data_IF_719902263402
#
_entry.id   IF_719902263402
#
_cell.length_a   1.000
_cell.length_b   1.000
_cell.length_c   1.000
_cell.angle_alpha   90.00
_cell.angle_beta   90.00
_cell.angle_gamma   90.00
#
_symmetry.space_group_name_H-M   'P 1'
#
loop_
_entity.id
_entity.type
_entity.pdbx_description
1 polymer ?
#
# COMPACT_ATOMS: atom_id res chain seq x y z
N UNK A 1 -32.99 64.80 3.38
CA UNK A 1 -32.25 63.91 2.84
C UNK A 1 -31.33 62.80 3.14
N UNK A 2 -31.69 61.59 3.20
CA UNK A 2 -32.07 60.84 4.18
C UNK A 2 -32.15 59.19 4.37
N UNK A 3 -32.90 58.93 3.20
CA UNK A 3 -33.46 57.67 2.44
C UNK A 3 -32.73 57.03 1.22
N UNK A 4 -31.56 57.18 0.36
CA UNK A 4 -30.98 57.11 -0.75
C UNK A 4 -29.98 55.87 -0.73
N UNK A 5 -29.55 56.24 1.00
CA UNK A 5 -27.81 55.19 0.86
C UNK A 5 -28.16 53.95 2.24
N UNK A 6 -29.20 53.78 2.23
CA UNK A 6 -29.32 52.28 2.93
C UNK A 6 -29.55 50.55 1.71
N UNK A 7 -30.31 51.38 0.98
CA UNK A 7 -30.75 50.10 -0.30
C UNK A 7 -29.45 50.00 -0.85
N UNK A 8 -28.48 50.71 -1.58
CA UNK A 8 -27.53 50.41 -2.03
C UNK A 8 -26.43 49.25 -1.58
N UNK A 9 -25.96 49.64 -0.47
CA UNK A 9 -25.62 49.12 0.37
C UNK A 9 -25.83 47.31 0.59
N UNK A 10 -27.34 47.15 0.74
CA UNK A 10 -27.79 45.69 0.97
C UNK A 10 -27.55 44.94 -0.20
N UNK A 11 -28.37 45.73 -1.67
CA UNK A 11 -28.40 45.00 -2.86
C UNK A 11 -26.91 44.14 -3.08
N UNK A 12 -25.84 45.40 -2.79
CA UNK A 12 -24.61 44.92 -3.40
C UNK A 12 -23.80 43.53 -2.12
N UNK A 13 -24.10 43.64 -0.87
CA UNK A 13 -24.01 42.69 0.03
C UNK A 13 -24.53 41.21 -0.20
N UNK A 14 -26.37 41.61 -0.38
CA UNK A 14 -26.76 40.43 -1.08
C UNK A 14 -26.43 39.83 -2.33
N UNK A 15 -25.53 40.19 -3.44
CA UNK A 15 -24.71 40.06 -5.15
C UNK A 15 -24.01 39.47 -4.72
N UNK A 16 -22.81 39.93 -3.60
CA UNK A 16 -21.70 39.34 -3.14
C UNK A 16 -22.11 37.94 -2.65
N UNK A 17 -23.07 37.82 -1.57
CA UNK A 17 -23.46 36.69 -0.94
C UNK A 17 -23.93 35.34 -1.44
N UNK A 18 -24.50 35.92 -2.73
CA UNK A 18 -25.24 35.19 -3.71
C UNK A 18 -24.02 34.41 -4.60
N UNK A 19 -23.48 35.00 -5.19
CA UNK A 19 -22.39 35.06 -5.68
C UNK A 19 -21.05 33.85 -5.37
N UNK A 20 -20.88 34.21 -3.83
CA UNK A 20 -19.96 33.76 -3.33
C UNK A 20 -20.42 32.18 -2.68
N UNK A 21 -22.14 32.20 -2.53
CA UNK A 21 -22.87 30.88 -2.30
C UNK A 21 -22.46 30.20 -3.62
N UNK A 22 -22.92 31.01 -4.90
CA UNK A 22 -23.24 30.13 -6.22
C UNK A 22 -21.44 29.84 -6.14
N UNK A 23 -20.64 30.46 -6.38
CA UNK A 23 -19.01 29.62 -6.48
C UNK A 23 -18.71 28.85 -5.20
N UNK A 24 -19.09 28.61 -4.45
CA UNK A 24 -19.29 27.54 -3.28
C UNK A 24 -19.18 26.69 -3.37
N UNK A 25 -20.94 26.68 -3.85
CA UNK A 25 -21.84 24.75 -4.38
C UNK A 25 -21.26 24.84 -5.90
N UNK A 26 -20.74 25.51 -7.04
CA UNK A 26 -20.48 25.16 -8.25
C UNK A 26 -18.97 24.57 -7.67
N UNK A 27 -18.00 25.21 -6.63
CA UNK A 27 -16.73 24.16 -6.48
C UNK A 27 -17.08 22.87 -5.94
N UNK A 28 -18.11 22.69 -4.70
CA UNK A 28 -18.94 21.42 -4.94
C UNK A 28 -19.02 20.71 -5.56
N UNK A 29 -19.72 20.51 -6.79
CA UNK A 29 -20.61 20.74 -7.88
C UNK A 29 -19.42 20.35 -8.82
N UNK A 30 -18.80 20.81 -9.26
CA UNK A 30 -17.24 20.22 -10.16
C UNK A 30 -16.31 19.14 -9.36
N UNK A 31 -16.31 19.19 -8.06
CA UNK A 31 -16.15 17.74 -7.04
C UNK A 31 -16.44 16.52 -7.39
N UNK A 32 -18.07 16.82 -6.69
CA UNK A 32 -18.62 15.46 -7.51
C UNK A 32 -18.85 15.55 -8.99
N UNK A 33 -18.99 15.98 -9.88
CA UNK A 33 -18.95 15.41 -10.87
C UNK A 33 -17.78 15.10 -11.61
N UNK A 34 -16.36 15.71 -10.94
CA UNK A 34 -14.92 14.61 -10.73
C UNK A 34 -14.98 13.63 -9.98
N UNK A 35 -15.64 13.45 -8.20
CA UNK A 35 -15.81 12.03 -8.40
C UNK A 35 -16.90 10.79 -9.45
N UNK A 36 -17.93 11.37 -9.61
CA UNK A 36 -18.31 10.95 -10.39
C UNK A 36 -17.67 10.69 -11.68
N UNK A 37 -17.17 11.15 -12.52
CA UNK A 37 -16.16 11.08 -13.63
C UNK A 37 -15.24 10.07 -13.12
N UNK A 38 -14.19 10.48 -11.97
CA UNK A 38 -13.11 9.44 -12.14
C UNK A 38 -13.92 8.18 -11.18
N UNK A 39 -14.68 7.73 -10.83
CA UNK A 39 -15.19 6.83 -10.30
C UNK A 39 -15.92 5.41 -11.48
N UNK A 40 -16.38 6.49 -12.62
CA UNK A 40 -17.02 6.05 -13.74
C UNK A 40 -16.06 5.60 -14.83
N UNK A 41 -15.02 6.40 -14.91
CA UNK A 41 -13.72 5.95 -15.72
C UNK A 41 -13.28 4.99 -14.96
N UNK A 42 -12.96 5.10 -13.95
CA UNK A 42 -11.95 3.86 -12.58
C UNK A 42 -12.80 2.28 -13.09
N UNK A 43 -13.57 2.52 -12.66
CA UNK A 43 -15.21 1.52 -13.23
C UNK A 43 -15.60 0.95 -14.58
N UNK A 44 -15.43 1.35 -15.70
CA UNK A 44 -15.63 1.58 -16.81
C UNK A 44 -13.78 1.02 -17.12
N UNK A 45 -12.79 1.59 -16.72
CA UNK A 45 -11.99 0.56 -17.12
C UNK A 45 -11.28 -0.11 -16.42
N UNK A 46 -11.54 -0.73 -15.47
CA UNK A 46 -11.46 -1.79 -14.84
C UNK A 46 -12.26 -3.00 -15.34
N UNK A 47 -13.72 -2.20 -15.93
CA UNK A 47 -14.17 -3.48 -16.41
C UNK A 47 -13.81 -3.46 -17.75
N UNK A 48 -12.73 -2.89 -18.89
CA UNK A 48 -12.75 -2.59 -19.83
C UNK A 48 -10.89 -3.81 -19.83
N UNK A 49 -10.73 -3.38 -18.81
CA UNK A 49 -8.96 -4.38 -18.51
C UNK A 49 -9.58 -5.59 -18.09
N UNK A 50 -10.76 -5.78 -17.18
CA UNK A 50 -11.05 -7.23 -17.11
C UNK A 50 -11.65 -8.13 -18.33
N UNK A 51 -12.34 -7.18 -19.10
CA UNK A 51 -12.39 -7.84 -20.35
C UNK A 51 -10.79 -7.87 -21.75
N UNK A 52 -9.79 -7.62 -21.97
CA UNK A 52 -8.90 -7.86 -21.91
C UNK A 52 -8.27 -9.60 -21.65
N UNK A 53 -8.91 -9.90 -20.82
CA UNK A 53 -8.78 -11.58 -21.10
C UNK A 53 -9.23 -12.39 -21.96
N UNK A 54 -10.19 -11.84 -22.47
CA UNK A 54 -11.44 -12.51 -23.66
C UNK A 54 -11.29 -12.63 -24.98
N UNK A 55 -10.38 -11.46 -25.25
CA UNK A 55 -10.38 -10.82 -27.04
C UNK A 55 -8.88 -10.79 -27.71
N UNK A 56 -8.88 -11.57 -29.18
CA UNK A 56 -7.54 -11.63 -29.93
C UNK A 56 -7.43 -10.68 -30.68
N UNK A 57 -7.85 -9.45 -30.11
CA UNK A 57 -7.52 -8.27 -31.08
C UNK A 57 -6.52 -7.59 -30.53
N UNK A 58 -5.07 -7.57 -30.06
CA UNK A 58 -4.19 -6.96 -29.34
C UNK A 58 -3.86 -5.29 -29.75
N UNK A 59 -3.97 -4.98 -30.96
CA UNK A 59 -3.74 -3.55 -31.37
C UNK A 59 -4.81 -2.59 -30.90
N UNK A 60 -6.09 -3.54 -30.67
CA UNK A 60 -6.99 -1.99 -30.35
C UNK A 60 -6.83 -1.78 -28.73
N UNK A 61 -6.52 -2.77 -28.23
CA UNK A 61 -6.50 -3.01 -26.40
C UNK A 61 -5.04 -1.89 -25.90
N UNK A 62 -3.93 -1.91 -26.81
CA UNK A 62 -2.78 -1.01 -26.49
C UNK A 62 -3.29 -0.07 -26.51
N UNK A 63 -3.69 0.61 -27.79
CA UNK A 63 -4.47 1.98 -27.75
C UNK A 63 -5.25 2.39 -27.07
N UNK A 64 -6.29 1.85 -26.56
CA UNK A 64 -6.83 2.04 -25.11
C UNK A 64 -6.28 1.89 -24.07
N UNK A 65 -5.46 1.40 -24.30
CA UNK A 65 -4.48 1.17 -22.31
C UNK A 65 -3.46 2.26 -22.06
N UNK A 66 -2.50 3.02 -24.00
CA UNK A 66 -2.27 4.28 -23.87
C UNK A 66 -3.28 5.40 -23.43
N UNK A 67 -4.71 5.52 -23.59
CA UNK A 67 -5.56 6.62 -23.03
C UNK A 67 -5.72 6.83 -21.67
N UNK A 68 -5.57 5.38 -21.40
CA UNK A 68 -5.61 5.31 -19.61
C UNK A 68 -4.24 6.17 -18.74
N UNK A 69 -3.38 6.00 -19.38
CA UNK A 69 -2.03 6.48 -18.80
C UNK A 69 -2.14 7.86 -19.19
N UNK A 70 -2.48 8.54 -20.13
CA UNK A 70 -2.52 9.45 -20.34
C UNK A 70 -3.75 10.62 -19.11
N UNK A 71 -4.74 9.96 -19.27
CA UNK A 71 -5.70 9.99 -17.94
C UNK A 71 -5.01 10.45 -16.98
N UNK A 72 -4.40 9.05 -16.49
CA UNK A 72 -3.56 9.24 -14.93
C UNK A 72 -2.71 10.30 -14.79
N UNK A 73 -1.92 10.57 -16.13
CA UNK A 73 -0.95 11.67 -15.80
C UNK A 73 -1.26 13.03 -16.02
N UNK A 74 -2.22 13.30 -16.70
CA UNK A 74 -3.41 14.25 -17.14
C UNK A 74 -3.74 14.63 -15.70
N UNK A 75 -4.54 13.87 -14.98
CA UNK A 75 -5.00 14.12 -13.59
C UNK A 75 -3.31 14.27 -12.21
N UNK A 76 -2.35 13.22 -12.39
CA UNK A 76 -0.97 13.89 -11.83
C UNK A 76 -0.52 15.03 -11.63
N UNK A 77 -0.31 15.51 -13.17
CA UNK A 77 -0.07 16.98 -13.31
C UNK A 77 -1.27 18.08 -13.09
N UNK A 78 -2.35 17.67 -13.34
CA UNK A 78 -3.24 18.98 -12.13
C UNK A 78 -2.60 19.16 -10.97
N UNK A 79 -3.17 18.06 -10.35
CA UNK A 79 -3.15 17.37 -8.74
C UNK A 79 -1.81 18.50 -7.99
N UNK A 80 -0.74 17.61 -8.67
CA UNK A 80 0.39 18.21 -8.36
C UNK A 80 0.90 19.84 -8.10
N UNK A 81 -0.12 20.77 -9.47
CA UNK A 81 -0.18 22.29 -8.48
C UNK A 81 -0.54 22.40 -7.68
N UNK A 82 -2.05 21.39 -7.35
CA UNK A 82 -3.19 21.83 -5.89
C UNK A 82 -2.29 21.65 -4.41
N UNK A 83 -1.50 19.92 -4.74
CA UNK A 83 -0.73 19.60 -3.42
C UNK A 83 1.20 19.32 -3.60
N UNK A 84 1.65 20.67 -3.69
CA UNK A 84 3.26 20.49 -3.56
C UNK A 84 3.19 19.51 -2.58
N UNK A 85 4.24 18.33 -3.26
CA UNK A 85 4.93 17.14 -2.44
C UNK A 85 6.22 17.59 -2.11
N UNK A 86 6.43 17.23 -0.98
CA UNK A 86 7.99 18.00 -0.36
C UNK A 86 8.99 17.15 -0.63
N UNK A 87 9.44 17.71 -1.17
CA UNK A 87 11.33 17.67 -1.91
C UNK A 87 12.06 16.68 -0.80
N UNK A 88 12.13 15.36 -1.75
CA UNK A 88 13.12 14.13 -0.96
C UNK A 88 14.30 13.62 -2.05
N UNK A 89 15.20 12.55 -1.80
CA UNK A 89 15.86 11.97 -2.44
C UNK A 89 15.85 11.05 -2.73
N UNK A 90 14.41 11.24 -4.30
CA UNK A 90 14.14 10.15 -4.98
C UNK A 90 14.67 9.12 -5.43
N UNK A 91 16.15 9.27 -5.76
CA UNK A 91 16.99 8.44 -6.59
C UNK A 91 16.98 7.37 -6.31
N UNK A 92 17.43 7.22 -4.60
CA UNK A 92 17.54 5.81 -3.94
C UNK A 92 16.51 5.00 -4.26
N UNK A 93 15.19 4.70 -4.66
CA UNK A 93 14.20 4.02 -5.01
C UNK A 93 13.73 3.68 -6.85
N UNK A 94 14.98 4.48 -7.07
CA UNK A 94 14.76 4.22 -8.77
C UNK A 94 15.99 3.54 -9.35
N UNK A 95 15.30 2.64 -10.54
CA UNK A 95 16.29 1.61 -11.05
C UNK A 95 15.91 2.14 -12.43
N UNK A 96 17.14 2.06 -13.06
CA UNK A 96 17.19 2.40 -14.17
C UNK A 96 18.14 1.18 -15.17
N UNK A 97 17.50 0.76 -16.39
CA UNK A 97 18.19 -0.29 -17.65
C UNK A 97 18.16 0.58 -18.61
N UNK A 98 19.34 0.73 -18.96
CA UNK A 98 20.11 1.43 -20.04
C UNK A 98 19.60 0.56 -21.32
N UNK A 99 19.73 -1.23 -21.45
CA UNK A 99 19.23 -2.04 -22.42
C UNK A 99 18.03 -1.33 -22.94
N UNK A 100 17.01 -1.32 -22.02
CA UNK A 100 15.21 -1.01 -22.55
C UNK A 100 15.37 0.22 -22.05
N UNK A 101 15.96 1.18 -21.84
CA UNK A 101 16.12 2.53 -21.32
C UNK A 101 14.77 2.75 -20.35
N UNK A 102 14.87 2.05 -19.81
CA UNK A 102 13.58 2.19 -18.55
C UNK A 102 14.02 2.35 -17.41
N UNK A 103 13.13 3.14 -16.70
CA UNK A 103 13.00 3.98 -15.16
C UNK A 103 11.72 3.07 -14.73
N UNK A 104 12.28 2.36 -13.24
CA UNK A 104 11.22 1.86 -12.47
C UNK A 104 11.90 2.45 -11.70
N UNK A 105 10.27 3.10 -10.72
CA UNK A 105 10.26 3.51 -8.81
C UNK A 105 9.53 2.59 -7.84
N UNK A 106 10.62 1.79 -7.30
CA UNK A 106 9.96 0.68 -6.18
C UNK A 106 9.17 1.43 -5.20
N UNK A 107 8.26 1.29 -4.81
CA UNK A 107 7.59 1.81 -3.76
C UNK A 107 7.03 0.52 -3.03
N UNK A 108 7.38 0.99 -1.34
CA UNK A 108 7.17 -0.43 -0.18
C UNK A 108 5.15 -0.51 -0.43
N UNK A 109 4.78 -1.84 -0.26
CA UNK A 109 3.56 -2.36 0.07
C UNK A 109 2.92 -2.16 -1.42
N UNK A 110 3.27 -1.52 -2.06
CA UNK A 110 2.82 -2.07 -3.35
C UNK A 110 3.51 -2.54 -5.16
N UNK A 111 3.37 -4.22 -4.94
CA UNK A 111 3.90 -5.10 -5.26
C UNK A 111 5.39 -5.17 -5.78
N UNK A 112 6.22 -3.74 -4.78
CA UNK A 112 7.75 -3.84 -5.64
C UNK A 112 8.67 -4.89 -5.39
N UNK A 113 8.53 -5.83 -4.59
CA UNK A 113 9.51 -6.90 -5.06
C UNK A 113 8.63 -7.61 -6.06
N UNK A 114 7.47 -7.78 -6.86
CA UNK A 114 7.41 -8.38 -7.81
C UNK A 114 8.34 -7.77 -8.89
N UNK A 115 7.93 -6.48 -8.92
CA UNK A 115 8.29 -5.85 -9.90
C UNK A 115 9.86 -5.83 -10.07
N UNK A 116 10.74 -5.65 -8.82
CA UNK A 116 12.05 -5.46 -8.83
C UNK A 116 12.59 -7.12 -9.22
N UNK A 117 11.55 -7.96 -9.32
CA UNK A 117 12.60 -9.22 -10.15
C UNK A 117 11.79 -9.16 -11.32
N UNK A 118 10.97 -8.66 -11.58
CA UNK A 118 10.41 -8.79 -13.50
C UNK A 118 11.37 -7.54 -13.91
N UNK A 119 11.51 -6.57 -13.66
CA UNK A 119 13.02 -5.76 -14.04
C UNK A 119 14.19 -5.79 -14.31
N UNK A 120 14.77 -7.00 -13.29
CA UNK A 120 15.81 -7.84 -13.39
C UNK A 120 15.56 -8.71 -14.82
N UNK A 121 14.46 -9.62 -14.43
CA UNK A 121 14.52 -10.73 -15.48
C UNK A 121 14.59 -10.12 -16.82
N UNK A 122 13.64 -8.71 -16.76
CA UNK A 122 13.82 -7.80 -17.90
C UNK A 122 14.92 -7.36 -18.94
N UNK A 123 15.75 -7.09 -17.81
CA UNK A 123 17.52 -6.30 -17.89
C UNK A 123 17.89 -7.59 -18.25
N UNK A 124 17.90 -8.90 -17.60
CA UNK A 124 18.77 -10.23 -18.42
C UNK A 124 17.97 -10.53 -19.69
N UNK A 125 17.03 -10.54 -19.97
CA UNK A 125 16.07 -10.64 -21.03
C UNK A 125 15.99 -12.15 -21.31
N UNK A 126 15.87 -12.95 -19.96
CA UNK A 126 15.49 -13.99 -19.09
C UNK A 126 13.99 -14.56 -19.42
N UNK A 127 14.21 -16.03 -19.96
CA UNK A 127 12.69 -16.64 -19.46
C UNK A 127 12.70 -17.19 -18.39
N UNK A 128 13.11 -16.48 -17.20
CA UNK A 128 12.96 -17.30 -15.94
C UNK A 128 12.00 -17.12 -15.07
N UNK A 129 11.77 -18.07 -14.42
CA UNK A 129 10.05 -17.63 -13.15
C UNK A 129 10.75 -15.99 -12.16
N UNK A 130 10.11 -14.98 -12.50
CA UNK A 130 10.69 -13.79 -11.49
C UNK A 130 10.99 -14.61 -10.26
N UNK A 131 9.74 -15.65 -9.16
CA UNK A 131 9.65 -15.64 -7.99
C UNK A 131 10.65 -16.85 -7.76
N UNK A 132 12.04 -17.33 -8.67
CA UNK A 132 12.98 -17.90 -8.41
C UNK A 132 13.63 -17.50 -7.39
N UNK A 133 13.48 -15.74 -7.21
CA UNK A 133 14.45 -15.24 -6.19
C UNK A 133 13.29 -14.84 -5.32
N UNK A 134 14.06 -15.11 -3.75
CA UNK A 134 13.56 -14.63 -2.81
C UNK A 134 13.18 -13.17 -2.60
N UNK A 135 12.07 -12.54 -1.85
CA UNK A 135 11.91 -11.36 -1.79
C UNK A 135 12.77 -10.66 -0.85
N UNK A 136 13.35 -10.95 0.43
CA UNK A 136 14.99 -10.86 0.76
C UNK A 136 15.87 -10.48 -0.07
N UNK A 137 16.17 -11.81 -0.81
CA UNK A 137 17.03 -11.77 -1.87
C UNK A 137 17.13 -11.03 -3.04
N UNK A 138 15.97 -10.10 -3.58
CA UNK A 138 15.92 -9.31 -4.30
C UNK A 138 15.87 -7.84 -3.79
N UNK A 139 15.64 -7.76 -2.56
CA UNK A 139 16.09 -6.45 -1.88
C UNK A 139 17.44 -6.31 -2.02
N UNK A 140 18.41 -7.04 -1.49
CA UNK A 140 19.69 -6.98 -1.29
C UNK A 140 20.18 -7.57 -2.63
N UNK A 141 20.17 -7.92 -4.08
CA UNK A 141 20.44 -8.66 -5.19
C UNK A 141 21.69 -7.59 -5.81
N UNK A 142 22.92 -7.92 -5.65
CA UNK A 142 23.94 -7.09 -5.97
C UNK A 142 23.62 -6.48 -8.13
N UNK A 143 22.76 -7.37 -8.43
CA UNK A 143 22.57 -7.18 -9.58
C UNK A 143 21.51 -6.26 -9.89
N UNK A 144 20.35 -5.97 -8.93
CA UNK A 144 19.20 -4.91 -8.94
C UNK A 144 20.34 -3.84 -8.26
N UNK A 145 20.98 -3.65 -7.93
CA UNK A 145 21.75 -2.25 -6.84
C UNK A 145 22.87 -2.30 -8.60
N UNK A 146 23.25 -2.81 -9.45
CA UNK A 146 23.96 -2.15 -10.15
C UNK A 146 23.30 -1.65 -11.27
N UNK A 147 21.71 -1.84 -11.20
CA UNK A 147 20.66 -0.48 -12.19
C UNK A 147 19.95 0.28 -11.03
N UNK A 148 21.04 0.88 -10.00
CA UNK A 148 20.10 1.73 -9.12
C UNK A 148 20.42 2.72 -9.68
N UNK A 149 19.48 3.79 -9.92
CA UNK A 149 19.50 5.11 -10.24
C UNK A 149 20.43 5.96 -9.74
N UNK A 150 21.06 5.83 -8.44
CA UNK A 150 22.09 5.98 -7.59
C UNK A 150 23.59 6.08 -7.96
N UNK A 151 23.89 4.85 -8.82
CA UNK A 151 25.18 4.82 -9.60
C UNK A 151 25.20 5.73 -10.61
N UNK A 152 23.98 6.47 -11.46
CA UNK A 152 24.54 7.62 -12.62
C UNK A 152 25.43 8.69 -11.95
N UNK A 153 26.26 8.94 -12.61
CA UNK A 153 26.84 10.07 -11.64
C UNK A 153 25.64 11.40 -11.84
N UNK A 154 25.79 12.09 -11.24
CA UNK A 154 24.82 13.26 -10.70
C UNK A 154 24.56 14.02 -11.59
N UNK A 155 25.21 14.44 -12.66
CA UNK A 155 25.13 15.55 -13.72
C UNK A 155 24.18 14.70 -14.83
N UNK A 156 24.23 13.82 -14.75
CA UNK A 156 23.85 12.57 -16.05
C UNK A 156 22.46 12.61 -15.44
N UNK A 157 22.29 12.08 -14.12
CA UNK A 157 20.38 12.00 -14.08
C UNK A 157 19.84 12.14 -14.78
N UNK A 158 19.47 14.14 -14.32
CA UNK A 158 18.55 14.37 -14.87
C UNK A 158 18.15 14.01 -16.48
N UNK A 159 19.22 13.85 -17.53
CA UNK A 159 19.24 13.61 -19.22
C UNK A 159 18.72 12.10 -19.05
N UNK A 160 18.44 11.55 -18.20
CA UNK A 160 18.51 10.01 -18.22
C UNK A 160 16.91 9.81 -18.02
N UNK A 161 17.05 10.57 -16.68
CA UNK A 161 15.28 10.84 -16.17
C UNK A 161 14.62 10.98 -17.02
N UNK A 162 14.79 12.32 -17.99
CA UNK A 162 13.94 12.81 -19.02
C UNK A 162 14.07 11.80 -20.56
N UNK A 163 14.77 11.25 -20.64
CA UNK A 163 14.74 9.94 -21.68
C UNK A 163 13.84 9.03 -21.60
N UNK A 164 13.93 8.30 -20.32
CA UNK A 164 13.61 7.32 -19.88
C UNK A 164 12.06 6.82 -19.94
N UNK A 165 12.01 5.49 -20.36
CA UNK A 165 10.84 5.02 -20.01
C UNK A 165 10.40 4.61 -18.83
N UNK A 166 9.65 5.98 -18.22
CA UNK A 166 9.60 5.85 -17.14
C UNK A 166 7.69 5.61 -16.11
N UNK A 167 8.18 4.11 -15.41
CA UNK A 167 6.44 4.06 -14.56
C UNK A 167 7.00 3.77 -13.51
N UNK A 168 5.60 3.43 -12.68
CA UNK A 168 5.42 3.41 -11.40
C UNK A 168 4.46 2.77 -11.04
N UNK A 169 3.95 2.20 -9.55
CA UNK A 169 2.79 1.66 -9.24
C UNK A 169 2.62 2.36 -8.27
N UNK A 170 0.60 2.51 -7.74
CA UNK A 170 0.30 3.29 -6.82
C UNK A 170 -0.64 2.32 -6.21
N UNK A 171 -1.04 2.47 -4.97
CA UNK A 171 -1.90 1.69 -4.19
C UNK A 171 -3.15 2.39 -3.41
N UNK A 172 -4.51 2.20 -3.20
CA UNK A 172 -4.93 2.75 -2.54
C UNK A 172 -4.36 3.13 -0.81
N UNK A 173 -4.35 4.57 -0.68
CA UNK A 173 -2.74 4.69 0.59
C UNK A 173 -3.12 3.77 2.35
N UNK A 174 -4.98 3.71 2.58
CA UNK A 174 -5.36 2.90 3.28
C UNK A 174 -4.99 1.63 3.37
N UNK A 175 -5.18 0.92 1.76
CA UNK A 175 -4.84 -0.67 1.77
C UNK A 175 -3.18 -0.70 1.77
N UNK A 176 -2.61 0.27 1.60
CA UNK A 176 -0.95 0.11 1.58
C UNK A 176 -0.83 0.41 3.03
N UNK A 177 -1.41 0.77 4.07
CA UNK A 177 -1.37 1.08 5.30
C UNK A 177 -1.67 0.15 5.96
N UNK A 178 -2.36 -0.68 5.56
CA UNK A 178 -3.01 -2.13 5.98
C UNK A 178 -1.67 -3.45 5.94
N UNK A 179 -1.83 -3.21 4.67
CA UNK A 179 -0.47 -4.25 4.13
C UNK A 179 0.92 -3.78 4.93
N UNK A 180 0.94 -2.37 5.36
CA UNK A 180 2.43 -1.67 5.79
C UNK A 180 2.06 -2.80 7.50
N UNK A 181 1.28 -2.49 8.17
CA UNK A 181 1.00 -2.54 9.22
C UNK A 181 1.09 -4.51 9.69
N UNK A 182 0.63 -5.00 8.76
CA UNK A 182 0.38 -6.49 8.75
C UNK A 182 2.24 -7.15 8.52
N UNK A 183 2.88 -6.42 7.57
CA UNK A 183 3.59 -6.57 6.71
C UNK A 183 4.85 -6.55 8.14
N UNK A 184 4.81 -5.35 9.03
CA UNK A 184 5.70 -4.78 9.69
C UNK A 184 5.30 -5.00 11.04
N UNK A 185 4.73 -4.16 11.50
CA UNK A 185 3.99 -4.20 13.33
C UNK A 185 3.66 -5.53 13.42
N UNK A 186 2.36 -6.26 12.63
CA UNK A 186 2.08 -7.19 13.19
C UNK A 186 2.70 -8.92 13.31
N UNK A 187 3.84 -9.12 12.14
CA UNK A 187 4.83 -10.10 12.18
C UNK A 187 5.75 -9.88 13.22
N UNK A 188 5.79 -8.33 13.70
CA UNK A 188 7.29 -8.53 14.73
C UNK A 188 8.24 -8.71 13.69
N UNK A 189 8.54 -8.34 12.73
CA UNK A 189 9.80 -8.41 11.73
C UNK A 189 11.04 -7.48 12.53
N UNK A 190 12.19 -8.12 12.28
CA UNK A 190 13.83 -7.65 12.67
C UNK A 190 13.77 -6.20 12.60
N UNK A 191 13.44 -5.73 10.73
CA UNK A 191 13.28 -4.27 10.35
C UNK A 191 12.40 -3.12 11.41
N UNK A 192 11.28 -4.15 12.05
CA UNK A 192 10.41 -3.92 12.85
C UNK A 192 10.81 -3.22 14.66
N UNK A 193 11.31 -3.94 15.09
CA UNK A 193 12.11 -4.06 16.63
C UNK A 193 12.78 -2.00 16.82
N UNK A 194 13.39 -1.79 15.61
CA UNK A 194 13.59 -0.04 15.74
C UNK A 194 12.50 0.47 15.80
N UNK A 195 11.72 0.27 14.62
CA UNK A 195 10.62 1.26 14.43
C UNK A 195 9.48 1.28 15.43
N UNK A 196 9.41 -0.12 16.25
CA UNK A 196 8.59 -0.62 17.57
C UNK A 196 8.79 0.28 18.47
N UNK A 197 9.78 0.10 18.67
CA UNK A 197 11.07 0.30 19.95
C UNK A 197 10.65 2.08 19.91
N UNK A 198 10.73 2.72 18.80
CA UNK A 198 10.88 4.30 18.69
C UNK A 198 9.44 4.61 18.88
N UNK A 199 8.11 4.09 18.03
CA UNK A 199 6.72 4.19 18.97
C UNK A 199 6.64 3.61 20.06
N UNK A 200 7.35 3.09 20.99
CA UNK A 200 6.84 2.93 22.19
C UNK A 200 7.60 4.04 23.45
N UNK A 201 8.68 4.49 22.51
CA UNK A 201 9.51 5.48 23.15
C UNK A 201 8.09 6.57 23.22
N UNK A 202 8.38 7.39 21.59
CA UNK A 202 7.31 7.67 21.62
C UNK A 202 5.87 8.20 22.21
N UNK A 203 5.58 6.77 22.15
CA UNK A 203 3.91 6.76 23.27
C UNK A 203 4.60 7.41 23.99
N UNK A 204 5.51 6.41 25.21
CA UNK A 204 5.91 6.76 26.88
C UNK A 204 6.09 7.93 26.95
N UNK A 205 6.69 8.87 26.02
CA UNK A 205 6.93 10.30 25.94
C UNK A 205 6.11 11.32 26.24
N UNK A 206 4.94 10.77 25.46
CA UNK A 206 3.68 11.51 25.48
C UNK A 206 2.88 10.79 26.60
N UNK A 207 2.77 9.94 26.76
CA UNK A 207 1.83 9.38 28.15
C UNK A 207 2.37 10.16 29.63
N UNK A 208 3.63 9.97 29.97
CA UNK A 208 4.54 10.95 30.73
C UNK A 208 4.43 12.51 30.70
N UNK A 209 4.22 13.08 29.57
CA UNK A 209 3.79 14.70 29.64
C UNK A 209 2.48 14.60 30.27
N UNK A 210 1.47 13.94 29.59
CA UNK A 210 -0.11 13.59 30.54
C UNK A 210 0.17 13.65 31.87
N UNK A 211 0.63 12.70 32.18
CA UNK A 211 0.59 12.79 33.36
C UNK A 211 1.26 13.75 34.45
N UNK A 212 2.28 14.82 33.56
CA UNK A 212 3.05 15.88 34.19
C UNK A 212 1.70 17.52 34.07
N UNK A 213 0.60 16.94 33.72
CA UNK A 213 -0.60 18.05 33.07
C UNK A 213 -0.06 18.77 32.35
N UNK A 214 0.96 18.84 31.42
CA UNK A 214 0.92 19.46 30.14
C UNK A 214 0.12 19.24 29.44
N UNK A 215 -0.71 20.16 28.93
CA UNK A 215 -1.76 19.58 27.55
C UNK A 215 -0.72 19.58 26.29
N UNK A 216 -0.62 18.35 26.24
CA UNK A 216 -1.03 17.30 24.95
C UNK A 216 -2.49 17.45 24.36
N UNK A 217 -2.26 17.86 22.95
CA UNK A 217 -3.56 17.99 22.42
C UNK A 217 -4.73 16.52 22.67
N UNK A 218 -5.34 16.53 23.10
CA UNK A 218 -6.47 15.86 23.47
C UNK A 218 -7.32 14.51 22.70
N UNK A 219 -6.71 14.37 21.73
CA UNK A 219 -6.71 13.31 20.69
C UNK A 219 -6.83 12.02 21.01
N UNK A 220 -5.97 11.76 21.76
CA UNK A 220 -5.65 10.20 22.14
C UNK A 220 -6.69 9.69 23.26
N UNK A 221 -7.84 9.27 23.21
CA UNK A 221 -8.30 8.58 24.32
C UNK A 221 -7.92 7.09 24.12
N UNK A 222 -7.85 6.49 25.65
CA UNK A 222 -7.29 4.87 26.17
C UNK A 222 -6.78 4.03 25.48
N UNK A 223 -5.71 4.05 26.61
CA UNK A 223 -5.25 3.11 25.77
C UNK A 223 -5.05 1.55 27.14
N UNK A 224 -5.16 0.42 25.85
CA UNK A 224 -5.49 -0.87 26.53
C UNK A 224 -4.15 -1.18 27.06
N UNK A 225 -3.30 -1.28 27.89
CA UNK A 225 -2.24 -1.81 28.15
C UNK A 225 -2.21 -3.31 28.80
N UNK A 226 -2.10 -4.68 27.63
CA UNK A 226 -2.22 -5.79 28.02
C UNK A 226 -0.95 -6.91 27.72
N UNK A 227 0.02 -6.44 28.58
CA UNK A 227 1.42 -7.37 28.62
C UNK A 227 2.41 -6.81 28.33
N UNK A 228 3.45 -7.83 27.98
CA UNK A 228 4.86 -7.24 27.91
C UNK A 228 5.68 -7.83 26.39
N UNK A 229 4.52 -8.13 25.86
CA UNK A 229 4.62 -8.74 24.04
C UNK A 229 4.49 -7.29 23.19
N UNK A 230 4.98 -6.81 22.40
CA UNK A 230 4.70 -5.58 21.83
C UNK A 230 3.61 -4.80 21.48
N UNK A 231 2.63 -4.31 22.78
CA UNK A 231 1.63 -4.21 22.94
C UNK A 231 1.06 -2.72 21.50
N UNK A 232 1.19 -2.61 20.31
CA UNK A 232 1.09 -1.79 19.20
C UNK A 232 0.02 -1.96 18.84
N UNK A 233 -1.51 -1.18 18.91
CA UNK A 233 -2.63 -1.65 18.18
C UNK A 233 -2.81 -1.51 16.99
N UNK A 234 -3.24 -1.49 15.95
CA UNK A 234 -3.77 -0.94 14.38
C UNK A 234 -4.09 0.99 14.36
N UNK A 235 -4.82 1.09 15.76
CA UNK A 235 -4.96 2.59 15.64
C UNK A 235 -3.61 3.87 15.91
N UNK A 236 -2.62 2.77 17.40
CA UNK A 236 -1.39 3.76 17.20
C UNK A 236 -0.71 3.54 16.47
N UNK A 237 -0.33 2.87 15.34
CA UNK A 237 0.16 2.49 14.43
C UNK A 237 -0.27 3.87 13.33
N UNK A 238 -1.82 3.67 13.23
CA UNK A 238 -1.99 4.58 12.31
C UNK A 238 -2.00 6.15 12.74
N UNK A 239 -2.04 6.28 13.78
CA UNK A 239 -1.77 7.35 14.31
C UNK A 239 -0.09 8.06 13.98
N UNK A 240 0.29 7.10 14.35
CA UNK A 240 2.29 7.26 14.04
C UNK A 240 2.48 7.36 12.43
N UNK A 241 1.64 6.67 11.72
CA UNK A 241 1.87 6.23 10.28
C UNK A 241 1.92 7.75 9.70
N UNK A 242 1.07 8.68 10.27
CA UNK A 242 0.58 10.16 9.79
C UNK A 242 1.68 10.85 9.94
N UNK A 243 2.53 10.69 10.49
CA UNK A 243 3.20 11.59 11.20
C UNK A 243 4.80 11.16 10.88
N UNK A 244 5.31 9.89 10.38
CA UNK A 244 6.19 8.68 10.08
C UNK A 244 7.10 9.77 8.77
N UNK A 245 8.10 9.24 9.43
CA UNK A 245 8.93 9.69 8.45
C UNK A 245 9.46 7.86 7.50
N UNK A 246 9.33 6.95 8.43
CA UNK A 246 9.63 5.84 7.92
C UNK A 246 9.31 5.17 6.66
N UNK A 247 9.71 5.08 5.35
CA UNK A 247 9.70 4.97 3.93
C UNK A 247 8.48 3.89 3.87
N UNK A 248 7.88 3.05 4.88
CA UNK A 248 7.01 2.08 4.51
C UNK A 248 5.58 2.43 5.07
N UNK A 249 5.90 3.86 5.68
CA UNK A 249 4.39 4.73 5.55
C UNK A 249 4.56 6.27 5.15
N UNK A 250 5.44 6.78 4.36
CA UNK A 250 5.53 8.21 3.94
C UNK A 250 4.86 7.71 2.14
N UNK A 251 4.11 8.63 1.96
CA UNK A 251 3.32 8.99 0.93
C UNK A 251 4.41 8.32 -0.46
N UNK A 252 3.42 7.87 -1.40
CA UNK A 252 4.18 7.24 -2.73
C UNK A 252 4.25 8.20 -3.20
N UNK A 253 3.88 9.71 -3.74
CA UNK A 253 4.06 10.82 -4.27
C UNK A 253 5.57 11.16 -3.64
N UNK A 254 5.95 11.62 -2.24
CA UNK A 254 6.96 11.79 -1.55
C UNK A 254 7.92 10.39 -2.24
N UNK A 255 8.08 9.28 -2.18
CA UNK A 255 8.63 8.35 -2.51
C UNK A 255 9.48 8.35 -4.43
N UNK A 256 8.33 8.62 -4.58
CA UNK A 256 8.48 8.66 -6.51
C UNK A 256 8.68 10.03 -7.21
N UNK A 257 7.97 10.86 -6.53
CA UNK A 257 8.18 12.55 -7.16
C UNK A 257 7.35 12.44 -8.66
N UNK A 258 6.27 12.06 -9.08
CA UNK A 258 5.67 11.73 -9.70
C UNK A 258 5.09 13.23 -10.48
N UNK A 259 5.50 14.94 -9.70
CA UNK A 259 5.25 15.66 -10.00
C UNK A 259 6.27 16.33 -10.86
N UNK A 260 7.72 16.03 -10.59
CA UNK A 260 8.42 16.20 -10.79
C UNK A 260 9.55 15.34 -12.25
N UNK A 261 8.71 13.62 -12.49
CA UNK A 261 9.31 12.97 -13.10
C UNK A 261 7.89 12.65 -14.31
N UNK A 262 8.08 12.75 -15.55
CA UNK A 262 7.22 12.89 -16.29
C UNK A 262 7.14 10.87 -16.40
N UNK A 263 6.62 10.17 -15.90
CA UNK A 263 6.15 9.14 -15.70
C UNK A 263 5.40 8.29 -16.82
N UNK A 264 5.46 7.90 -17.90
CA UNK A 264 4.53 6.75 -18.83
C UNK A 264 3.71 6.23 -18.53
N UNK A 265 3.61 5.09 -17.51
CA UNK A 265 3.06 4.91 -16.74
C UNK A 265 2.82 4.78 -15.25
N UNK A 266 1.56 4.89 -15.04
CA UNK A 266 1.37 5.37 -13.76
C UNK A 266 0.18 4.35 -13.36
N UNK A 267 0.58 2.91 -12.87
CA UNK A 267 -0.29 1.93 -12.93
C UNK A 267 -0.66 1.67 -11.46
N UNK A 268 -1.65 1.09 -11.14
CA UNK A 268 -2.52 0.89 -10.30
C UNK A 268 -2.57 -0.68 -9.40
N UNK A 269 -2.37 -0.89 -8.29
CA UNK A 269 -2.34 -2.21 -8.50
C UNK A 269 -3.72 -3.48 -7.94
N UNK A 270 -4.87 -1.91 -8.26
CA UNK A 270 -6.08 -2.63 -8.97
C UNK A 270 -6.01 -3.41 -10.38
N UNK A 271 -5.12 -2.96 -11.28
CA UNK A 271 -4.93 -2.93 -12.54
C UNK A 271 -3.67 -4.10 -12.63
N UNK A 272 -2.98 -4.48 -11.42
CA UNK A 272 -1.39 -4.61 -11.65
C UNK A 272 -1.34 -5.71 -12.55
N UNK A 273 -2.04 -6.82 -13.16
CA UNK A 273 -1.73 -7.23 -14.34
C UNK A 273 -1.83 -7.02 -15.10
N UNK A 274 -2.73 -5.95 -16.10
CA UNK A 274 -2.92 -5.67 -16.75
C UNK A 274 -1.52 -4.24 -17.32
N UNK A 275 -1.70 -3.77 -16.66
CA UNK A 275 -0.75 -2.45 -16.22
C UNK A 275 1.08 -2.96 -16.48
N UNK A 276 1.37 -4.60 -15.73
CA UNK A 276 2.04 -5.11 -16.12
C UNK A 276 2.59 -5.42 -17.54
N UNK A 277 1.60 -6.62 -18.64
CA UNK A 277 1.26 -6.43 -19.85
C UNK A 277 2.00 -5.50 -20.83
N UNK A 278 1.30 -4.62 -20.50
CA UNK A 278 1.32 -3.39 -21.25
C UNK A 278 2.95 -2.54 -21.34
N UNK A 279 3.46 -2.72 -20.17
CA UNK A 279 4.50 -1.57 -19.67
C UNK A 279 5.52 -3.13 -20.28
N UNK A 280 5.25 -4.11 -20.33
CA UNK A 280 6.44 -5.08 -20.63
C UNK A 280 6.30 -5.19 -22.51
N UNK A 281 5.09 -5.16 -22.84
CA UNK A 281 4.98 -4.88 -24.40
C UNK A 281 5.66 -3.63 -24.92
N UNK A 282 5.60 -2.36 -24.26
CA UNK A 282 6.65 -1.05 -24.61
C UNK A 282 7.79 -1.54 -23.80
N UNK A 283 8.14 -2.29 -23.68
CA UNK A 283 10.15 -2.49 -23.17
C UNK A 283 10.44 -3.85 -24.40
N UNK A 284 9.46 -4.61 -25.57
CA UNK A 284 9.85 -5.76 -26.00
C UNK A 284 10.15 -7.02 -25.23
N UNK A 285 8.93 -6.71 -24.29
CA UNK A 285 9.68 -8.08 -22.67
C UNK A 285 8.14 -8.55 -22.86
N UNK A 286 7.16 -8.94 -23.72
CA UNK A 286 5.81 -9.37 -23.57
C UNK A 286 6.38 -11.22 -22.91
N UNK A 287 6.99 -11.92 -23.87
CA UNK A 287 7.49 -13.34 -23.74
C UNK A 287 7.68 -13.24 -22.12
N UNK A 288 8.10 -12.11 -21.24
CA UNK A 288 8.61 -12.31 -19.67
C UNK A 288 7.56 -12.75 -19.17
N UNK A 289 6.21 -12.64 -19.02
CA UNK A 289 4.97 -13.11 -19.25
C UNK A 289 4.30 -14.19 -20.02
N UNK A 290 4.32 -13.82 -21.50
CA UNK A 290 3.90 -15.22 -22.32
C UNK A 290 4.02 -16.05 -21.54
N UNK A 291 5.10 -16.59 -21.20
CA UNK A 291 5.79 -18.02 -20.40
C UNK A 291 5.42 -18.50 -19.25
N UNK A 292 4.59 -17.50 -18.50
CA UNK A 292 4.10 -17.44 -17.14
C UNK A 292 2.70 -17.32 -17.68
N UNK A 293 1.85 -17.08 -18.66
CA UNK A 293 0.69 -17.00 -19.01
C UNK A 293 -0.26 -18.58 -19.40
N UNK A 294 -0.20 -18.71 -18.01
CA UNK A 294 -1.54 -19.67 -18.46
C UNK A 294 -2.20 -19.01 -17.20
N UNK A 295 -3.20 -18.42 -16.97
CA UNK A 295 -3.93 -18.01 -16.17
C UNK A 295 -4.30 -18.13 -14.57
N UNK A 296 -3.63 -18.90 -14.16
CA UNK A 296 -3.70 -19.33 -12.80
C UNK A 296 -2.08 -20.05 -11.65
N UNK A 297 -1.57 -20.29 -13.10
CA UNK A 297 -0.18 -21.08 -12.24
C UNK A 297 0.77 -19.75 -12.04
N UNK A 298 0.83 -18.65 -12.52
CA UNK A 298 1.51 -17.44 -12.06
C UNK A 298 1.39 -17.01 -10.84
N UNK A 299 -0.10 -16.81 -10.61
CA UNK A 299 -1.13 -16.42 -9.51
C UNK A 299 -0.65 -17.20 -8.30
N UNK A 300 -0.96 -18.58 -8.35
CA UNK A 300 -0.25 -19.97 -7.69
C UNK A 300 1.05 -19.65 -7.38
N UNK A 301 1.96 -19.40 -8.20
CA UNK A 301 3.62 -19.23 -8.06
C UNK A 301 3.81 -17.93 -7.14
N UNK A 302 3.44 -16.93 -7.28
CA UNK A 302 3.21 -15.65 -6.62
C UNK A 302 2.88 -16.10 -5.36
N UNK A 303 1.83 -16.44 -4.72
CA UNK A 303 0.93 -17.04 -3.54
C UNK A 303 1.89 -17.70 -2.67
N UNK A 304 1.98 -18.72 -3.59
CA UNK A 304 3.43 -19.25 -3.04
C UNK A 304 4.31 -18.56 -2.54
N UNK A 305 4.69 -17.90 -3.12
CA UNK A 305 6.38 -16.97 -3.30
C UNK A 305 6.18 -16.30 -1.95
N UNK A 306 4.90 -15.47 -1.66
CA UNK A 306 4.62 -14.78 -0.57
C UNK A 306 4.76 -15.90 0.74
N UNK A 307 4.33 -16.91 0.72
CA UNK A 307 4.09 -17.99 2.27
C UNK A 307 5.72 -18.14 2.08
N UNK A 308 6.55 -18.73 1.09
CA UNK A 308 7.73 -18.73 1.64
C UNK A 308 8.41 -17.22 2.12
N UNK A 309 8.53 -16.21 1.28
CA UNK A 309 9.34 -15.45 1.69
C UNK A 309 8.59 -14.63 3.09
N UNK A 310 7.14 -14.94 3.68
CA UNK A 310 6.93 -14.59 5.12
C UNK A 310 7.15 -15.66 6.10
N UNK A 311 7.24 -16.91 5.98
CA UNK A 311 8.01 -17.62 6.49
C UNK A 311 9.59 -17.72 6.79
N UNK A 312 10.14 -17.68 5.86
CA UNK A 312 12.10 -17.21 5.53
C UNK A 312 12.39 -16.17 6.67
N UNK A 313 11.41 -15.32 6.39
CA UNK A 313 11.71 -14.22 7.52
C UNK A 313 11.67 -14.42 8.81
N UNK A 314 10.61 -14.90 9.03
CA UNK A 314 10.13 -15.45 10.30
C UNK A 314 11.31 -16.37 11.23
N UNK A 315 11.83 -17.09 10.13
CA UNK A 315 12.93 -17.66 10.58
C UNK A 315 14.73 -17.21 10.72
N UNK A 316 14.56 -15.87 10.15
CA UNK A 316 15.60 -15.36 9.95
C UNK A 316 15.65 -13.97 11.67
N UNK A 317 14.40 -13.81 11.39
CA UNK A 317 14.41 -13.20 12.63
C UNK A 317 14.58 -13.33 14.01
N UNK A 318 14.22 -15.06 14.12
CA UNK A 318 14.32 -15.42 15.11
C UNK A 318 15.78 -16.25 15.64
N UNK A 319 16.60 -15.61 14.51
CA UNK A 319 18.03 -15.99 14.57
C UNK A 319 18.23 -14.99 15.78
N UNK A 320 17.70 -13.95 16.06
CA UNK A 320 18.49 -12.44 16.81
C UNK A 320 17.53 -12.50 18.16
N UNK A 321 17.01 -13.89 18.80
CA UNK A 321 16.30 -13.95 19.65
C UNK A 321 15.91 -13.17 20.49
N UNK A 322 14.73 -12.42 19.47
CA UNK A 322 13.90 -11.41 20.41
C UNK A 322 12.90 -11.84 21.37
N UNK A 323 13.47 -10.93 22.34
CA UNK A 323 12.93 -11.10 23.73
C UNK A 323 11.63 -11.43 23.93
N UNK A 324 11.08 -12.55 25.21
CA UNK A 324 9.46 -12.87 24.72
C UNK A 324 9.20 -13.47 23.49
N UNK A 325 9.56 -13.25 22.87
CA UNK A 325 9.00 -13.96 21.29
C UNK A 325 9.51 -15.85 21.36
N UNK A 326 8.54 -16.71 21.92
CA UNK A 326 8.85 -17.88 21.04
C UNK A 326 8.65 -18.06 19.46
N UNK A 327 9.52 -19.59 19.01
CA UNK A 327 9.31 -19.42 17.63
C UNK A 327 7.70 -20.39 17.38
N UNK A 328 7.23 -20.85 18.08
CA UNK A 328 5.66 -21.20 17.99
C UNK A 328 4.28 -19.67 17.78
N UNK A 329 5.05 -18.61 18.83
CA UNK A 329 4.07 -17.50 19.09
C UNK A 329 4.49 -16.62 17.69
N UNK A 330 5.92 -16.70 16.52
CA UNK A 330 5.79 -16.28 15.52
C UNK A 330 5.71 -16.69 14.83
N UNK A 331 5.82 -17.84 14.90
CA UNK A 331 4.67 -18.82 13.45
C UNK A 331 3.28 -18.93 13.36
N UNK A 332 2.82 -18.68 14.80
CA UNK A 332 1.26 -18.52 14.68
C UNK A 332 0.58 -17.17 14.14
N UNK A 333 1.44 -16.26 14.70
CA UNK A 333 1.53 -14.89 14.04
C UNK A 333 1.20 -14.60 12.87
N UNK A 334 2.52 -14.74 12.33
CA UNK A 334 2.53 -15.40 10.56
C UNK A 334 1.84 -16.02 10.24
N UNK A 335 1.43 -16.82 10.01
CA UNK A 335 0.11 -17.56 10.06
C UNK A 335 -1.57 -16.88 9.98
N UNK A 336 -1.66 -15.84 10.97
CA UNK A 336 -3.00 -15.15 10.97
C UNK A 336 -2.53 -14.22 10.25
N UNK A 337 -1.28 -13.68 9.56
CA UNK A 337 -0.91 -12.32 8.64
C UNK A 337 -1.26 -13.32 7.52
N UNK A 338 -1.56 -14.97 6.89
CA UNK A 338 -1.92 -15.61 5.76
C UNK A 338 -3.62 -15.45 6.00
N UNK A 339 -3.81 -15.34 7.24
CA UNK A 339 -5.28 -15.18 6.56
C UNK A 339 -5.89 -14.02 6.70
N UNK A 340 -5.09 -12.52 7.29
CA UNK A 340 -5.25 -11.80 6.92
C UNK A 340 -5.31 -10.59 5.63
N UNK A 341 -4.14 -11.81 4.63
CA UNK A 341 -3.80 -11.52 3.21
C UNK A 341 -4.64 -12.08 2.23
N UNK A 342 -5.68 -13.15 2.72
CA UNK A 342 -6.56 -14.09 2.11
C UNK A 342 -5.56 -15.01 1.16
N UNK A 343 -4.38 -15.98 1.73
CA UNK A 343 -3.88 -16.76 1.45
C UNK A 343 -4.14 -18.50 2.07
N UNK A 344 -4.62 -17.90 3.68
CA UNK A 344 -4.54 -19.15 3.90
C UNK A 344 -6.44 -19.01 4.64
N UNK A 345 -7.55 -19.73 4.33
CA UNK A 345 -8.52 -19.66 4.91
C UNK A 345 -9.07 -19.37 6.49
N UNK A 346 -10.00 -18.72 7.15
CA UNK A 346 -9.96 -18.56 8.41
C UNK A 346 -10.01 -19.42 8.93
N UNK A 347 -10.54 -20.39 8.69
CA UNK A 347 -10.81 -22.33 9.42
C UNK A 347 -9.91 -23.11 9.81
N UNK A 348 -8.94 -23.06 8.63
CA UNK A 348 -7.60 -23.55 8.83
C UNK A 348 -6.45 -22.91 9.82
N UNK A 349 -6.80 -23.32 10.98
CA UNK A 349 -5.77 -23.01 11.94
C UNK A 349 -4.09 -23.11 12.21
N UNK A 350 -3.12 -22.52 12.60
CA UNK A 350 -2.18 -23.28 12.09
C UNK A 350 -1.90 -24.81 12.78
N UNK A 351 -1.44 -25.41 12.31
CA UNK A 351 -1.34 -26.91 12.27
C UNK A 351 -0.49 -27.32 13.33
N UNK A 352 0.52 -26.46 13.91
CA UNK A 352 1.45 -27.12 14.47
C UNK A 352 1.20 -26.61 16.25
N UNK A 353 1.34 -26.92 17.31
CA UNK A 353 1.70 -26.80 18.51
C UNK A 353 2.72 -26.68 18.86
N UNK A 354 2.99 -26.10 20.21
CA UNK A 354 3.99 -25.57 20.80
C UNK A 354 5.60 -26.28 20.61
N UNK A 355 5.50 -27.76 21.26
CA UNK A 355 6.15 -28.78 20.81
C UNK A 355 6.51 -29.48 19.28
N UNK A 356 5.54 -29.22 18.48
CA UNK A 356 5.97 -29.88 16.99
C UNK A 356 6.83 -28.81 16.66
N UNK A 357 6.54 -27.07 16.64
CA UNK A 357 7.05 -25.64 16.20
C UNK A 357 8.54 -25.98 16.55
N UNK A 358 8.93 -26.28 17.93
CA UNK A 358 10.59 -25.69 17.95
C UNK A 358 11.21 -26.93 17.38
N UNK A 359 10.79 -27.96 16.61
CA UNK A 359 11.74 -28.83 15.75
C UNK A 359 11.28 -28.30 14.15
N UNK A 360 10.50 -27.77 14.14
CA UNK A 360 9.94 -28.06 12.47
C UNK A 360 11.32 -26.73 11.66
N UNK A 361 11.67 -27.14 10.65
CA UNK A 361 12.16 -25.98 9.63
C UNK A 361 11.02 -25.51 8.92
N UNK A 362 12.02 -24.32 8.05
CA UNK A 362 11.34 -23.28 7.45
C UNK A 362 10.64 -24.30 6.34
N UNK A 363 11.18 -24.92 6.00
CA UNK A 363 11.01 -26.08 4.85
C UNK A 363 9.93 -26.97 4.90
N UNK A 364 9.31 -27.08 6.71
CA UNK A 364 8.28 -27.42 6.52
C UNK A 364 7.19 -26.97 7.16
N UNK A 365 7.29 -25.30 7.83
CA UNK A 365 6.32 -24.31 7.29
C UNK A 365 6.08 -23.84 6.19
N UNK A 366 7.03 -24.30 5.20
CA UNK A 366 6.23 -23.43 4.21
C UNK A 366 5.53 -24.82 3.60
N UNK A 367 5.81 -25.67 3.21
CA UNK A 367 4.94 -26.91 3.30
C UNK A 367 3.61 -26.90 3.51
N UNK A 368 3.56 -26.59 4.75
CA UNK A 368 2.61 -26.44 5.67
C UNK A 368 1.80 -25.52 4.56
N UNK A 369 2.17 -24.11 4.78
CA UNK A 369 1.43 -23.03 3.95
C UNK A 369 0.81 -23.15 3.14
N UNK A 370 1.48 -23.71 1.71
CA UNK A 370 1.17 -24.20 0.36
C UNK A 370 -0.08 -25.53 0.30
N UNK A 371 -0.01 -25.80 1.29
CA UNK A 371 -1.29 -26.82 1.81
C UNK A 371 -2.27 -26.45 1.83
N UNK A 372 -1.96 -25.92 3.22
CA UNK A 372 -3.28 -24.94 3.75
C UNK A 372 -3.84 -23.89 2.33
N UNK A 373 -3.13 -23.33 1.76
CA UNK A 373 -3.04 -21.91 0.78
C UNK A 373 -4.28 -23.52 -0.69
N UNK A 374 -3.92 -23.92 -0.93
CA UNK A 374 -4.23 -24.92 -1.85
C UNK A 374 -5.45 -25.52 -1.41
N UNK A 375 -6.02 -25.68 0.07
CA UNK A 375 -7.31 -25.98 0.54
C UNK A 375 -8.18 -25.22 0.68
N UNK A 376 -7.69 -23.61 0.28
CA UNK A 376 -8.31 -22.18 0.99
C UNK A 376 -9.68 -21.78 0.20
N UNK A 377 -10.09 -22.42 -1.27
CA UNK A 377 -11.06 -22.61 -1.70
C UNK A 377 -11.02 -21.45 -2.62
N UNK A 378 -12.09 -20.58 -2.79
CA UNK A 378 -12.18 -20.21 -4.27
C UNK A 378 -11.63 -18.21 -3.89
N UNK A 379 -10.82 -17.72 -4.71
CA UNK A 379 -10.47 -16.36 -4.47
C UNK A 379 -11.31 -15.54 -4.92
N UNK A 380 -12.11 -15.57 -4.55
CA UNK A 380 -13.26 -14.69 -4.52
C UNK A 380 -13.31 -14.51 -2.98
N UNK A 381 -13.64 -15.50 -2.31
CA UNK A 381 -14.22 -15.71 -0.67
C UNK A 381 -12.59 -15.49 -0.50
N UNK A 382 -11.22 -15.79 -0.52
CA UNK A 382 -10.10 -15.48 -0.42
C UNK A 382 -9.86 -14.03 -0.61
N UNK A 383 -10.59 -13.12 -1.39
CA UNK A 383 -10.16 -11.75 -1.25
C UNK A 383 -11.54 -11.36 -0.44
N UNK A 384 -12.75 -11.48 -0.27
CA UNK A 384 -13.41 -10.73 0.61
C UNK A 384 -13.37 -11.59 2.26
N UNK A 385 -12.80 -12.37 1.95
CA UNK A 385 -11.94 -12.76 3.87
C UNK A 385 -10.92 -11.57 4.21
N UNK A 386 -10.24 -10.96 3.21
CA UNK A 386 -9.31 -9.76 3.08
C UNK A 386 -9.75 -8.74 3.44
N UNK A 387 -10.81 -8.45 2.76
CA UNK A 387 -11.36 -7.11 3.29
C UNK A 387 -12.02 -6.78 4.38
N UNK A 388 -12.62 -7.86 4.45
CA UNK A 388 -13.43 -8.03 5.95
C UNK A 388 -12.29 -7.96 7.29
N UNK A 389 -11.15 -8.58 7.48
CA UNK A 389 -10.12 -8.36 7.90
C UNK A 389 -9.44 -6.15 7.55
N UNK A 390 -9.39 -6.03 7.17
CA UNK A 390 -9.14 -5.11 6.54
C UNK A 390 -10.05 -3.28 7.09
N UNK A 391 -11.45 -3.85 7.00
CA UNK A 391 -12.54 -3.17 7.33
C UNK A 391 -12.62 -3.13 8.78
N UNK A 392 -12.46 -4.31 9.30
CA UNK A 392 -12.50 -4.88 10.65
C UNK A 392 -11.25 -3.81 11.48
N UNK A 393 -10.16 -3.55 10.58
CA UNK A 393 -8.57 -2.73 11.14
C UNK A 393 -9.42 -1.46 11.27
N UNK A 394 -9.69 -1.07 10.12
CA UNK A 394 -10.31 0.16 10.16
C UNK A 394 -11.33 0.38 11.36
N UNK A 395 -12.31 -0.31 11.49
CA UNK A 395 -13.54 -0.30 12.44
C UNK A 395 -12.81 0.31 14.03
N UNK A 396 -11.62 -0.69 14.37
CA UNK A 396 -10.83 -0.06 15.25
C UNK A 396 -10.22 0.97 15.83
N UNK A 397 -10.36 2.18 14.98
CA UNK A 397 -9.41 3.03 15.02
C UNK A 397 -10.64 4.37 15.18
N UNK A 398 -10.33 5.33 15.71
CA UNK A 398 -10.98 6.41 16.55
C UNK A 398 -11.14 7.26 15.08
N UNK A 399 -12.24 8.26 15.10
CA UNK A 399 -12.89 8.73 13.73
C UNK A 399 -11.35 9.90 13.45
N UNK A 400 -11.06 10.56 14.57
CA UNK A 400 -10.50 11.70 14.95
C UNK A 400 -8.77 11.19 13.88
N UNK A 401 -8.43 10.13 14.63
CA UNK A 401 -7.37 9.43 13.94
C UNK A 401 -7.62 8.86 12.52
N UNK A 402 -8.45 8.65 11.82
CA UNK A 402 -8.70 8.26 10.47
C UNK A 402 -8.69 9.42 9.77
N UNK A 403 -9.59 10.60 9.95
CA UNK A 403 -9.15 11.63 9.66
C UNK A 403 -7.90 12.60 9.32
N UNK A 404 -7.09 12.31 10.81
CA UNK A 404 -5.73 12.58 10.61
C UNK A 404 -5.04 11.78 9.30
N UNK A 405 -5.10 11.00 9.63
CA UNK A 405 -4.39 9.59 8.63
C UNK A 405 -4.96 10.24 6.95
N UNK A 406 -6.17 10.15 7.15
CA UNK A 406 -6.59 10.57 5.53
C UNK A 406 -6.08 12.55 4.94
N UNK A 407 -5.87 13.00 6.22
CA UNK A 407 -5.64 14.41 5.96
C UNK A 407 -3.78 13.94 5.53
N UNK A 408 -2.83 13.42 5.98
CA UNK A 408 -2.02 13.12 5.92
C UNK A 408 -1.61 12.18 4.38
N UNK A 409 -2.39 11.73 3.45
CA UNK A 409 -1.96 10.94 2.02
C UNK A 409 -3.19 11.50 1.59
N UNK A 410 -3.42 12.77 1.88
CA UNK A 410 -4.50 13.44 0.99
C UNK A 410 -3.49 13.79 -0.68
N UNK A 411 -2.94 13.97 -0.44
CA UNK A 411 -1.95 14.36 -1.85
C UNK A 411 -1.87 13.20 -2.87
N UNK A 412 -1.72 11.75 -1.87
CA UNK A 412 -1.83 10.99 -3.09
C UNK A 412 -3.22 10.01 -2.71
N UNK A 413 -4.04 10.10 -2.67
CA UNK A 413 -5.47 9.79 -3.01
C UNK A 413 -5.47 11.25 -4.20
N UNK A 414 -5.01 12.38 -4.03
CA UNK A 414 -5.98 13.51 -5.41
C UNK A 414 -4.45 12.73 -6.23
N UNK A 415 -3.45 12.95 -6.44
CA UNK A 415 -2.66 12.86 -7.79
C UNK A 415 -2.71 11.61 -8.01
N UNK A 416 -3.35 9.93 -7.32
CA UNK A 416 -3.46 8.83 -8.50
C UNK A 416 -4.77 8.63 -8.46
N UNK A 417 -5.87 9.40 -8.18
CA UNK A 417 -6.99 9.07 -8.18
C UNK A 417 -7.63 8.30 -7.83
N UNK A 418 -7.65 8.22 -6.48
CA UNK A 418 -8.22 7.20 -5.28
C UNK A 418 -9.17 8.06 -4.09
N UNK A 419 -10.22 7.32 -3.68
CA UNK A 419 -11.43 7.95 -2.91
C UNK A 419 -10.59 8.34 -2.09
N UNK A 420 -10.92 9.39 -1.42
CA UNK A 420 -10.23 10.12 0.20
C UNK A 420 -10.98 10.07 1.35
N UNK A 421 -12.21 9.60 0.69
CA UNK A 421 -13.48 9.15 2.01
C UNK A 421 -13.77 7.98 1.29
N UNK A 422 -13.22 6.54 1.20
CA UNK A 422 -13.74 5.39 1.37
C UNK A 422 -15.02 5.21 1.93
N UNK A 423 -15.87 4.82 1.44
CA UNK A 423 -17.28 4.43 2.43
C UNK A 423 -16.98 3.32 3.13
N UNK A 424 -16.21 2.28 3.02
CA UNK A 424 -16.62 1.33 4.17
C UNK A 424 -15.73 1.36 4.60
N UNK A 425 -14.64 3.16 5.61
CA UNK A 425 -14.38 3.23 6.52
C UNK A 425 -14.63 4.37 7.30
N UNK A 426 -15.49 4.74 6.23
CA UNK A 426 -15.97 6.25 6.99
C UNK A 426 -17.50 6.56 7.27
N UNK A 427 -18.64 5.87 6.06
CA UNK A 427 -20.30 5.78 6.10
C UNK A 427 -20.30 5.53 7.48
N UNK A 428 -21.02 6.32 8.08
CA UNK A 428 -21.74 6.37 9.55
C UNK A 428 -21.33 5.97 10.53
N UNK A 429 -19.59 6.32 10.57
CA UNK A 429 -19.39 6.71 11.81
C UNK A 429 -19.20 7.97 12.50
N UNK A 430 -19.42 7.65 13.50
CA UNK A 430 -19.32 9.11 14.76
C UNK A 430 -17.95 8.93 15.92
N UNK A 431 -17.62 9.83 16.66
CA UNK A 431 -16.57 10.11 17.64
C UNK A 431 -17.07 8.72 18.46
N UNK A 432 -16.41 8.06 19.31
CA UNK A 432 -16.82 6.92 20.20
C UNK A 432 -17.29 5.32 19.43
N UNK A 433 -17.56 5.30 17.70
CA UNK A 433 -18.04 3.89 17.39
C UNK A 433 -16.80 3.15 16.78
N UNK A 434 -15.42 2.94 17.81
CA UNK A 434 -14.50 2.29 17.20
C UNK A 434 -15.05 1.31 17.70
N UNK A 435 -14.65 -0.14 17.11
CA UNK A 435 -14.47 -1.32 17.70
C UNK A 435 -13.38 -1.74 18.60
N UNK A 436 -13.30 -3.02 19.59
CA UNK A 436 -12.30 -4.07 19.86
C UNK A 436 -11.44 -4.63 18.69
N UNK A 437 -10.11 -4.51 18.53
CA UNK A 437 -9.08 -5.15 17.21
C UNK A 437 -9.39 -6.45 18.25
N UNK A 438 -10.27 -7.15 17.25
CA UNK A 438 -10.48 -8.41 17.84
C UNK A 438 -9.20 -9.59 17.56
N UNK A 439 -8.52 -8.96 16.18
CA UNK A 439 -7.34 -9.70 15.51
C UNK A 439 -5.59 -9.31 16.07
N UNK A 440 -5.72 -8.36 16.62
CA UNK A 440 -4.05 -7.81 16.90
C UNK A 440 -4.00 -8.35 18.42
N UNK A 441 -5.11 -8.71 19.13
CA UNK A 441 -4.96 -9.17 20.38
C UNK A 441 -4.70 -10.61 20.64
N UNK A 442 -3.47 -10.51 21.35
CA UNK A 442 -2.60 -12.23 21.78
C UNK A 442 -4.03 -12.88 22.67
N UNK A 443 -4.66 -12.64 23.22
CA UNK A 443 -5.93 -13.07 23.36
C UNK A 443 -6.68 -14.09 22.07
N UNK A 444 -6.75 -13.53 21.38
CA UNK A 444 -7.49 -14.76 20.04
C UNK A 444 -6.60 -14.76 19.01
N UNK A 445 -5.36 -14.52 19.43
CA UNK A 445 -4.28 -15.11 18.14
C UNK A 445 -3.93 -16.68 18.55
N UNK A 446 -4.03 -16.98 20.07
CA UNK A 446 -3.58 -17.66 20.63
C UNK A 446 -5.03 -19.10 21.05
N UNK A 447 -5.85 -18.48 21.35
CA UNK A 447 -7.00 -19.01 20.85
C UNK A 447 -7.70 -20.09 20.82
N UNK A 448 -7.26 -21.35 21.45
CA UNK A 448 -7.53 -22.79 21.09
C UNK A 448 -6.16 -23.45 20.54
N UNK A 449 -4.86 -22.42 20.69
CA UNK A 449 -3.80 -22.88 20.40
C UNK A 449 -2.84 -23.30 21.34
N UNK A 450 -3.36 -22.75 22.54
CA UNK A 450 -2.18 -22.87 24.01
C UNK A 450 -2.67 -24.44 24.44
#
# INVERSE_FOLDING_TARGET
>A
MAFGKKCRFTLCFITVCVTLFVLSHTQYDITGLQKLWHDTLDRSLLNRSRTFNNNNNNNNNMALLQQVYEERKELARMECKNHPVKSSDFFRNMYYDDKTRSLYCAVPKIGSSMWKRLFLVVHKNQTRDPFSKSGLGIHTSRDLKKLSLARIPAKKRPQVVRKAFAFMFSRHPFHRFFSAYCDKVFMLSHETTKLVTFMRNVIREVEVQRQRGRATNDTLKAFVYTGPELNVTFAETLAHAAKSRDFHFVNISTICRPCDIDFQVLGKMDTLDTDSRYILAKLNRSHVMEEAIEGDAFKESRDQSIIRELVERVFEDLLEKPEGTTKFKALARSWKVLHMRGLVKDDIQFPLGAAGTENATASDVIKLGIQAMQASGKPAERLAQREKYYQQAFRSVPLADLLSFRASVLSDCKIFGYDCYPSEIFHGRRDGDEEDNIFSNDKYIYKGLL
#
